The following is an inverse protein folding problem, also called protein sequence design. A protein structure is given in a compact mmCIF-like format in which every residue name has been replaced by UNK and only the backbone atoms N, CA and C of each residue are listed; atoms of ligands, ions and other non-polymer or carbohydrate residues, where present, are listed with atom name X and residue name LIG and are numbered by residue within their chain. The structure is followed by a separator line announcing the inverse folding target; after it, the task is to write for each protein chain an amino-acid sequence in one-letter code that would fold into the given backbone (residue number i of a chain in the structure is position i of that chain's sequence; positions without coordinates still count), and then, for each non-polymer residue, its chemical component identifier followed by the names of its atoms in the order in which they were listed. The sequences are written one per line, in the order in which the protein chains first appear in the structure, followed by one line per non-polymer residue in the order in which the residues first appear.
data_IF_379588579246
#
_entry.id   IF_379588579246
#
_cell.length_a   1.000
_cell.length_b   1.000
_cell.length_c   1.000
_cell.angle_alpha   90.00
_cell.angle_beta   90.00
_cell.angle_gamma   90.00
#
_symmetry.space_group_name_H-M   'P 1'
#
loop_
_entity.id
_entity.type
_entity.pdbx_description
1 polymer ?
#
# COMPACT_ATOMS: atom_id res chain seq x y z
N UNK A 1 12.36 106.16 -16.83
CA UNK A 1 12.29 104.39 -15.58
C UNK A 1 11.31 103.74 -16.78
N UNK A 2 11.50 103.65 -17.83
CA UNK A 2 11.75 102.04 -18.88
C UNK A 2 12.78 101.34 -18.41
N UNK A 3 13.96 101.68 -17.93
CA UNK A 3 14.75 100.62 -17.86
C UNK A 3 14.61 99.72 -16.76
N UNK A 4 13.75 100.54 -15.20
CA UNK A 4 13.63 99.80 -14.28
C UNK A 4 12.62 98.52 -14.24
N UNK A 5 11.24 99.41 -15.12
CA UNK A 5 10.39 98.29 -15.36
C UNK A 5 10.69 96.94 -16.14
N UNK A 6 12.03 97.57 -17.35
CA UNK A 6 12.89 95.90 -18.07
C UNK A 6 13.58 95.03 -16.42
N UNK A 7 14.06 95.99 -15.93
CA UNK A 7 15.08 94.95 -15.14
C UNK A 7 14.10 94.03 -13.88
N UNK A 8 12.66 94.54 -13.57
CA UNK A 8 11.54 94.16 -13.49
C UNK A 8 10.71 92.49 -13.51
N UNK A 9 10.83 92.87 -15.06
CA UNK A 9 10.22 92.19 -16.46
C UNK A 9 11.44 91.06 -16.19
N UNK A 10 12.67 91.07 -16.94
CA UNK A 10 13.85 90.30 -16.89
C UNK A 10 14.12 89.61 -15.16
N UNK A 11 13.91 89.97 -14.20
CA UNK A 11 14.27 89.08 -12.62
C UNK A 11 13.35 88.78 -12.91
N UNK A 12 11.63 88.43 -13.10
CA UNK A 12 10.41 87.86 -12.90
C UNK A 12 10.52 86.85 -14.03
N UNK A 13 11.45 86.89 -15.15
CA UNK A 13 11.13 85.52 -15.98
C UNK A 13 12.45 85.03 -15.15
N UNK A 14 13.58 85.66 -15.08
CA UNK A 14 14.90 84.49 -14.40
C UNK A 14 14.15 83.46 -13.70
N UNK A 15 13.48 83.99 -12.94
CA UNK A 15 12.82 83.64 -11.13
C UNK A 15 12.01 82.05 -11.97
N UNK A 16 11.09 82.48 -13.04
CA UNK A 16 10.53 81.55 -13.84
C UNK A 16 11.12 80.75 -14.45
N UNK A 17 12.30 80.97 -15.14
CA UNK A 17 12.96 80.07 -15.77
C UNK A 17 13.43 79.41 -14.78
N UNK A 18 14.20 79.79 -13.58
CA UNK A 18 14.24 78.88 -12.22
C UNK A 18 13.81 77.84 -11.97
N UNK A 19 12.78 78.02 -11.86
CA UNK A 19 11.39 77.41 -11.41
C UNK A 19 10.58 76.37 -12.01
N UNK A 20 10.99 76.72 -13.47
CA UNK A 20 11.22 75.87 -14.66
C UNK A 20 12.02 74.67 -14.55
N UNK A 21 13.04 75.02 -14.53
CA UNK A 21 13.84 73.87 -14.83
C UNK A 21 14.57 73.28 -13.49
N UNK A 22 14.16 73.85 -12.55
CA UNK A 22 14.06 73.38 -11.09
C UNK A 22 13.31 71.75 -10.92
N UNK A 23 12.10 72.18 -11.26
CA UNK A 23 11.07 71.02 -11.99
C UNK A 23 11.43 69.75 -12.44
N UNK A 24 11.64 70.78 -13.28
CA UNK A 24 11.69 69.71 -14.78
C UNK A 24 13.50 68.92 -14.25
N UNK A 25 14.08 69.54 -13.61
CA UNK A 25 15.13 68.25 -12.91
C UNK A 25 14.63 67.41 -11.52
N UNK A 26 13.70 67.89 -11.41
CA UNK A 26 12.57 67.25 -9.94
C UNK A 26 12.26 65.65 -10.99
N UNK A 27 11.31 65.99 -11.71
CA UNK A 27 11.05 65.42 -12.69
C UNK A 27 11.83 64.11 -13.45
N UNK A 28 12.61 64.42 -13.70
CA UNK A 28 13.85 63.40 -14.11
C UNK A 28 14.49 63.20 -13.36
N UNK A 29 14.64 63.15 -11.71
CA UNK A 29 15.20 61.97 -10.98
C UNK A 29 13.82 61.03 -10.70
N UNK A 30 12.62 61.67 -10.18
CA UNK A 30 11.45 61.03 -10.24
C UNK A 30 11.05 59.71 -11.09
N UNK A 31 11.21 60.36 -12.40
CA UNK A 31 11.44 59.37 -13.41
C UNK A 31 12.76 58.16 -13.33
N UNK A 32 13.86 58.45 -13.04
CA UNK A 32 14.64 57.88 -13.01
C UNK A 32 14.58 56.64 -11.80
N UNK A 33 13.73 56.87 -10.97
CA UNK A 33 13.51 56.20 -9.94
C UNK A 33 12.64 55.08 -10.15
N UNK A 34 11.63 55.74 -10.84
CA UNK A 34 10.04 55.00 -10.99
C UNK A 34 11.16 53.76 -12.03
N UNK A 35 12.02 54.21 -13.22
CA UNK A 35 12.26 53.32 -13.92
C UNK A 35 13.32 52.21 -13.74
N UNK A 36 13.94 53.04 -12.30
CA UNK A 36 15.04 51.85 -11.74
C UNK A 36 13.77 50.59 -10.90
N UNK A 37 12.84 51.11 -10.49
CA UNK A 37 12.38 50.37 -9.49
C UNK A 37 11.12 49.42 -10.22
N UNK A 38 10.35 50.12 -11.85
CA UNK A 38 10.09 49.60 -12.65
C UNK A 38 11.28 48.02 -12.97
N UNK A 39 12.37 48.17 -13.58
CA UNK A 39 13.21 47.44 -14.17
C UNK A 39 13.14 46.03 -12.83
N UNK A 40 13.59 46.64 -11.24
CA UNK A 40 13.73 45.73 -10.56
C UNK A 40 12.42 44.58 -10.19
N UNK A 41 11.21 45.19 -10.38
CA UNK A 41 9.39 44.54 -10.49
C UNK A 41 9.89 43.46 -11.19
N UNK A 42 10.04 43.91 -12.79
CA UNK A 42 10.55 43.15 -13.61
C UNK A 42 11.11 41.61 -13.66
N UNK A 43 12.29 42.14 -12.82
CA UNK A 43 13.46 41.01 -12.48
C UNK A 43 12.97 39.96 -11.65
N UNK A 44 12.16 40.56 -10.34
CA UNK A 44 12.13 39.98 -9.29
C UNK A 44 10.17 38.68 -9.91
N UNK A 45 9.14 39.96 -10.97
CA UNK A 45 8.62 39.07 -12.00
C UNK A 45 9.14 37.87 -12.46
N UNK A 46 10.01 38.12 -13.22
CA UNK A 46 10.44 37.08 -14.17
C UNK A 46 10.95 35.64 -13.39
N UNK A 47 11.98 36.21 -12.12
CA UNK A 47 12.14 34.76 -10.94
C UNK A 47 10.75 34.38 -10.88
N UNK A 48 10.05 34.81 -10.12
CA UNK A 48 8.66 34.23 -9.86
C UNK A 48 7.96 33.84 -10.78
N UNK A 49 8.18 33.53 -12.22
CA UNK A 49 6.95 32.95 -13.24
C UNK A 49 8.28 31.98 -13.41
N UNK A 50 9.78 31.83 -13.37
CA UNK A 50 10.63 30.60 -13.24
C UNK A 50 10.77 29.97 -12.13
N UNK A 51 10.43 30.04 -11.08
CA UNK A 51 10.22 29.23 -10.05
C UNK A 51 8.75 28.47 -10.18
N UNK A 52 7.51 29.43 -10.90
CA UNK A 52 6.25 28.58 -10.79
C UNK A 52 6.04 27.70 -12.05
N UNK A 53 7.00 27.93 -12.97
CA UNK A 53 6.72 26.94 -14.04
C UNK A 53 7.87 25.91 -13.86
N UNK A 54 8.73 26.07 -13.13
CA UNK A 54 9.81 24.73 -12.25
C UNK A 54 8.95 23.73 -11.81
N UNK A 55 7.88 24.50 -10.42
CA UNK A 55 7.53 23.80 -9.21
C UNK A 55 6.14 23.07 -10.09
N UNK A 56 5.82 24.04 -11.60
CA UNK A 56 4.16 23.08 -12.22
C UNK A 56 5.19 21.82 -13.19
N UNK A 57 6.43 21.92 -13.36
CA UNK A 57 6.42 20.58 -13.88
C UNK A 57 6.76 19.58 -12.91
N UNK A 58 7.77 19.94 -11.99
CA UNK A 58 7.83 19.02 -10.86
C UNK A 58 5.86 18.49 -10.45
N UNK A 59 5.08 19.11 -10.40
CA UNK A 59 4.04 18.52 -10.23
C UNK A 59 3.78 17.73 -10.93
N UNK A 60 3.52 17.91 -12.39
CA UNK A 60 3.29 17.10 -13.29
C UNK A 60 3.84 15.43 -13.33
N UNK A 61 4.83 15.99 -13.08
CA UNK A 61 5.89 14.61 -13.26
C UNK A 61 5.64 13.67 -11.71
N UNK A 62 5.46 14.47 -10.72
CA UNK A 62 4.66 13.76 -9.56
C UNK A 62 3.39 13.49 -10.01
N UNK A 63 2.74 14.05 -10.27
CA UNK A 63 1.47 13.54 -10.61
C UNK A 63 1.17 11.83 -11.72
N UNK A 64 2.38 11.99 -12.61
CA UNK A 64 2.86 10.79 -13.17
C UNK A 64 2.67 9.69 -12.54
N UNK A 65 3.86 10.01 -11.87
CA UNK A 65 4.73 8.96 -10.86
C UNK A 65 3.50 8.21 -9.66
N UNK A 66 3.10 9.06 -9.44
CA UNK A 66 1.59 8.31 -8.62
C UNK A 66 0.81 8.04 -9.08
N UNK A 67 -0.19 8.35 -10.63
CA UNK A 67 -0.50 7.42 -11.24
C UNK A 67 -0.19 5.93 -11.70
N UNK A 68 0.85 5.57 -11.54
CA UNK A 68 1.77 4.41 -12.40
C UNK A 68 2.01 3.93 -11.38
N UNK A 69 2.17 4.26 -9.66
CA UNK A 69 2.04 3.47 -8.34
C UNK A 69 0.78 3.42 -8.22
N UNK A 70 -0.19 3.76 -8.35
CA UNK A 70 -1.49 4.09 -7.74
C UNK A 70 -1.83 2.68 -8.90
N UNK A 71 -1.57 2.48 -10.14
CA UNK A 71 -1.84 1.32 -11.02
C UNK A 71 -1.31 -0.03 -10.51
N UNK A 72 0.18 0.28 -10.15
CA UNK A 72 0.81 -1.18 -10.24
C UNK A 72 0.34 -1.75 -8.82
N UNK A 73 0.11 -0.78 -7.93
CA UNK A 73 -0.70 -1.65 -6.86
C UNK A 73 -2.08 -1.90 -6.80
N UNK A 74 -2.54 -1.41 -7.55
CA UNK A 74 -3.97 -1.74 -7.82
C UNK A 74 -4.00 -2.93 -8.65
N UNK A 75 -3.55 -3.19 -9.56
CA UNK A 75 -2.88 -4.32 -10.11
C UNK A 75 -2.20 -5.67 -9.39
N UNK A 76 -1.40 -5.51 -8.46
CA UNK A 76 -1.18 -6.42 -7.68
C UNK A 76 -2.04 -7.07 -6.59
N UNK A 77 -3.00 -5.84 -5.92
CA UNK A 77 -4.27 -6.31 -4.75
C UNK A 77 -4.84 -7.29 -6.08
N UNK A 78 -5.62 -6.81 -6.70
CA UNK A 78 -6.47 -7.50 -8.00
C UNK A 78 -5.88 -9.42 -7.94
N UNK A 79 -4.64 -9.27 -8.35
CA UNK A 79 -3.76 -10.50 -8.33
C UNK A 79 -3.47 -11.71 -7.35
N UNK A 80 -3.65 -10.50 -6.37
CA UNK A 80 -3.98 -11.17 -5.05
C UNK A 80 -4.96 -11.69 -4.54
N UNK A 81 -5.78 -11.02 -4.94
CA UNK A 81 -7.05 -11.07 -4.28
C UNK A 81 -7.73 -12.64 -5.11
N UNK A 82 -7.30 -12.58 -6.19
CA UNK A 82 -8.04 -13.69 -7.69
C UNK A 82 -7.24 -14.81 -7.08
N UNK A 83 -5.97 -14.54 -6.37
CA UNK A 83 -5.00 -15.87 -5.63
C UNK A 83 -5.51 -16.61 -4.40
N UNK A 84 -5.94 -15.40 -3.76
CA UNK A 84 -6.79 -15.76 -2.58
C UNK A 84 -8.21 -16.44 -2.69
N UNK A 85 -8.95 -15.96 -3.92
CA UNK A 85 -10.37 -16.33 -3.67
C UNK A 85 -10.26 -17.88 -4.54
N UNK A 86 -9.48 -18.21 -5.47
CA UNK A 86 -8.74 -19.34 -6.05
C UNK A 86 -8.31 -20.61 -5.24
N UNK A 87 -7.67 -19.82 -4.31
CA UNK A 87 -7.57 -21.02 -3.14
C UNK A 87 -8.30 -21.28 -2.50
N UNK A 88 -9.76 -20.64 -1.78
CA UNK A 88 -10.38 -20.43 -1.12
C UNK A 88 -11.49 -21.62 -1.93
N UNK A 89 -11.63 -21.36 -3.27
CA UNK A 89 -12.48 -22.61 -4.01
C UNK A 89 -12.25 -23.69 -4.03
N UNK A 90 -10.89 -23.72 -4.48
CA UNK A 90 -9.47 -25.36 -3.80
C UNK A 90 -9.85 -25.71 -2.86
N UNK A 91 -9.78 -25.00 -1.85
CA UNK A 91 -10.19 -25.72 -0.27
C UNK A 91 -11.57 -26.02 -0.19
N UNK A 92 -12.36 -25.33 -0.25
CA UNK A 92 -14.13 -25.26 -0.47
C UNK A 92 -14.02 -26.79 -1.51
N UNK A 93 -13.76 -27.37 -2.38
CA UNK A 93 -13.57 -27.90 -3.51
C UNK A 93 -12.76 -29.22 -3.22
N UNK A 94 -11.73 -29.16 -1.51
CA UNK A 94 -11.39 -30.32 -1.26
C UNK A 94 -12.42 -30.62 -0.39
N UNK A 95 -12.67 -29.76 0.81
CA UNK A 95 -13.16 -29.56 1.86
C UNK A 95 -14.87 -30.61 2.11
N UNK A 96 -15.44 -30.45 0.67
CA UNK A 96 -16.87 -30.70 -0.08
C UNK A 96 -16.77 -32.10 -0.24
N UNK A 97 -15.32 -32.58 -1.34
CA UNK A 97 -15.30 -33.61 -2.19
C UNK A 97 -14.85 -34.77 -1.14
N UNK A 98 -13.82 -34.19 -0.51
CA UNK A 98 -13.22 -35.14 0.42
C UNK A 98 -13.21 -35.43 2.11
N UNK A 99 -14.41 -34.56 2.52
CA UNK A 99 -14.82 -34.59 3.78
C UNK A 99 -13.40 -34.81 4.43
N UNK A 100 -13.07 -33.54 4.36
CA UNK A 100 -11.42 -33.37 5.15
C UNK A 100 -11.38 -32.09 4.91
N UNK A 101 -11.17 -31.15 6.67
CA UNK A 101 -10.20 -30.43 6.83
C UNK A 101 -9.55 -30.05 7.73
N UNK A 102 -8.32 -29.25 7.43
CA UNK A 102 -7.12 -28.62 8.17
C UNK A 102 -7.10 -27.47 8.88
N UNK A 103 -6.84 -27.50 9.96
CA UNK A 103 -6.52 -26.22 10.98
C UNK A 103 -5.37 -26.34 11.38
N UNK A 104 -5.34 -25.27 11.80
CA UNK A 104 -4.33 -25.06 12.23
C UNK A 104 -4.48 -24.36 13.24
N UNK A 105 -4.03 -24.18 14.41
CA UNK A 105 -4.58 -23.69 16.01
C UNK A 105 -4.13 -22.91 16.18
N UNK A 106 -4.77 -21.63 16.62
CA UNK A 106 -3.81 -20.02 16.64
C UNK A 106 -3.11 -20.20 17.99
N UNK A 107 -2.89 -21.02 19.15
CA UNK A 107 -2.23 -20.98 20.27
C UNK A 107 -0.75 -22.12 19.88
N UNK A 108 -0.90 -22.86 19.30
CA UNK A 108 0.24 -23.85 18.59
C UNK A 108 0.82 -23.99 17.67
N UNK A 109 1.72 -23.19 17.18
CA UNK A 109 2.86 -23.05 16.31
C UNK A 109 2.81 -24.51 16.18
N UNK A 110 3.13 -24.72 14.82
CA UNK A 110 3.14 -26.27 14.13
C UNK A 110 2.66 -27.67 14.71
N UNK A 111 1.53 -27.00 15.43
CA UNK A 111 0.51 -27.96 15.62
C UNK A 111 -0.89 -28.03 14.17
N UNK A 112 -1.33 -29.44 13.97
CA UNK A 112 -1.88 -29.40 12.45
C UNK A 112 -3.21 -30.44 13.09
N UNK A 113 -4.64 -30.10 12.91
CA UNK A 113 -6.02 -30.54 13.64
C UNK A 113 -6.63 -31.07 12.22
N UNK A 114 -7.02 -32.46 11.58
CA UNK A 114 -7.06 -32.76 10.48
C UNK A 114 -8.49 -33.45 11.14
N UNK A 115 -9.44 -32.96 10.22
CA UNK A 115 -10.69 -33.17 10.74
C UNK A 115 -11.53 -33.88 9.68
N UNK A 116 -12.30 -35.42 9.71
CA UNK A 116 -12.61 -35.96 8.59
C UNK A 116 -13.76 -36.06 9.01
N UNK A 117 -14.94 -35.34 7.87
CA UNK A 117 -16.59 -36.07 8.04
C UNK A 117 -17.10 -37.32 6.91
N UNK A 118 -18.21 -37.51 6.39
CA UNK A 118 -18.65 -37.88 5.95
C UNK A 118 -18.24 -39.74 6.01
N UNK A 119 -17.49 -40.29 6.98
CA UNK A 119 -17.28 -40.83 7.26
C UNK A 119 -18.02 -42.03 7.83
N UNK A 120 -19.21 -41.59 8.51
CA UNK A 120 -20.72 -42.28 9.27
C UNK A 120 -21.42 -41.86 8.07
N UNK A 121 -22.50 -43.04 7.71
CA UNK A 121 -23.21 -42.44 6.22
C UNK A 121 -24.88 -42.11 6.92
N UNK A 122 -24.86 -42.96 8.57
CA UNK A 122 -25.80 -42.13 8.78
C UNK A 122 -26.12 -41.01 9.96
N UNK A 123 -24.52 -40.61 9.69
CA UNK A 123 -24.50 -38.95 10.34
C UNK A 123 -22.96 -38.31 9.62
N UNK A 124 -23.44 -38.22 8.22
CA UNK A 124 -22.32 -37.68 7.43
C UNK A 124 -21.36 -36.29 8.06
N UNK A 125 -22.01 -35.63 8.41
CA UNK A 125 -21.73 -34.19 9.35
C UNK A 125 -20.86 -35.04 10.27
N UNK A 126 -20.81 -35.94 11.51
CA UNK A 126 -19.69 -36.26 12.33
C UNK A 126 -18.61 -36.08 12.05
N UNK A 127 -17.39 -35.51 12.79
CA UNK A 127 -16.55 -35.50 13.02
C UNK A 127 -15.50 -36.36 13.45
N UNK A 128 -14.45 -36.74 12.68
CA UNK A 128 -13.61 -37.27 13.17
C UNK A 128 -12.23 -36.83 13.09
N UNK A 129 -11.31 -36.25 14.60
CA UNK A 129 -10.48 -35.53 14.32
C UNK A 129 -9.41 -36.32 14.68
N UNK A 130 -7.53 -35.51 13.96
CA UNK A 130 -6.50 -36.46 14.40
C UNK A 130 -5.70 -34.81 14.39
N UNK A 131 -5.15 -35.21 15.88
CA UNK A 131 -4.40 -33.84 16.16
C UNK A 131 -2.68 -34.28 15.87
N UNK A 132 -1.61 -33.45 15.29
CA UNK A 132 -0.50 -33.71 14.78
C UNK A 132 0.37 -32.80 15.26
N UNK A 133 1.63 -32.71 15.49
CA UNK A 133 2.67 -31.66 15.63
C UNK A 133 4.04 -32.38 14.68
N UNK A 134 4.69 -30.58 14.25
CA UNK A 134 5.44 -31.35 13.71
C UNK A 134 6.89 -31.04 14.53
N UNK A 135 7.53 -32.08 14.49
CA UNK A 135 8.35 -31.14 15.70
C UNK A 135 10.08 -30.68 14.78
N UNK A 136 10.79 -30.16 15.63
CA UNK A 136 11.89 -29.48 15.74
C UNK A 136 13.19 -30.13 14.29
N UNK A 137 12.89 -31.74 14.62
CA UNK A 137 13.47 -32.58 13.74
C UNK A 137 12.98 -33.36 12.38
N UNK A 138 11.72 -32.33 11.85
CA UNK A 138 10.73 -32.71 10.94
C UNK A 138 10.38 -33.73 11.28
N UNK A 139 10.30 -33.96 11.98
CA UNK A 139 9.57 -35.04 12.53
C UNK A 139 8.29 -35.28 12.76
N UNK A 140 7.00 -35.95 12.80
CA UNK A 140 5.37 -35.94 13.14
C UNK A 140 5.43 -36.65 14.29
N UNK A 141 4.39 -35.70 15.41
CA UNK A 141 4.05 -36.43 16.45
C UNK A 141 2.39 -36.58 16.56
N UNK A 142 2.14 -37.62 16.74
CA UNK A 142 0.50 -37.48 16.83
C UNK A 142 0.03 -37.12 18.79
N UNK A 143 -0.58 -36.09 18.18
CA UNK A 143 -0.72 -35.57 19.60
C UNK A 143 -2.46 -36.61 20.73
N UNK A 144 -3.42 -37.12 19.59
CA UNK A 144 -4.79 -37.18 20.06
C UNK A 144 -5.83 -37.49 18.79
N UNK A 145 -6.14 -38.34 19.07
CA UNK A 145 -7.51 -38.49 18.32
C UNK A 145 -9.04 -38.33 18.67
N UNK A 146 -10.24 -38.24 18.26
CA UNK A 146 -11.57 -37.92 18.35
C UNK A 146 -11.81 -39.26 17.44
N UNK A 147 -12.70 -40.29 17.41
CA UNK A 147 -12.54 -41.05 18.82
C UNK A 147 -10.83 -41.90 18.84
N UNK A 148 -10.98 -42.04 19.64
CA UNK A 148 -9.67 -42.55 20.40
C UNK A 148 -8.88 -43.20 19.38
N UNK A 149 -7.72 -43.77 19.09
CA UNK A 149 -7.22 -44.36 18.35
C UNK A 149 -6.20 -45.51 18.99
N UNK A 150 -6.06 -46.59 18.94
CA UNK A 150 -5.49 -47.81 19.83
C UNK A 150 -4.25 -47.87 19.13
N UNK A 151 -4.07 -47.36 18.31
CA UNK A 151 -2.43 -47.61 17.17
C UNK A 151 -1.65 -46.67 16.82
N UNK A 152 -2.10 -45.49 17.59
CA UNK A 152 -1.31 -43.72 16.94
C UNK A 152 0.26 -44.17 17.21
N UNK A 153 0.95 -44.76 18.20
CA UNK A 153 2.76 -44.78 17.74
C UNK A 153 2.56 -45.50 16.58
N UNK A 154 1.91 -46.94 15.91
CA UNK A 154 2.24 -47.26 14.96
C UNK A 154 2.44 -46.17 13.81
N UNK A 155 0.53 -45.76 13.64
CA UNK A 155 0.60 -44.88 12.57
C UNK A 155 1.48 -43.71 12.44
N UNK A 156 1.93 -43.16 13.85
CA UNK A 156 3.19 -41.91 13.79
C UNK A 156 4.72 -42.86 13.01
N UNK A 157 5.22 -43.23 14.07
CA UNK A 157 6.02 -44.43 13.24
C UNK A 157 6.45 -44.96 11.44
N UNK A 158 5.38 -44.97 11.26
CA UNK A 158 5.06 -45.14 9.58
C UNK A 158 4.71 -44.09 9.19
N UNK A 159 4.28 -43.00 9.58
CA UNK A 159 4.54 -41.74 8.79
C UNK A 159 6.15 -41.24 8.73
N UNK A 160 6.74 -40.74 9.97
CA UNK A 160 7.98 -40.33 9.77
C UNK A 160 8.56 -41.30 9.09
N UNK A 161 8.87 -42.78 8.61
CA UNK A 161 9.45 -43.42 8.00
C UNK A 161 9.31 -43.34 6.47
N UNK A 162 8.14 -43.00 6.46
CA UNK A 162 7.51 -43.11 4.53
C UNK A 162 7.54 -41.64 3.83
N UNK A 163 6.91 -40.52 4.97
CA UNK A 163 6.81 -39.09 4.95
C UNK A 163 5.53 -39.13 3.44
N UNK A 164 4.81 -40.34 3.27
CA UNK A 164 3.66 -40.76 2.97
C UNK A 164 2.13 -40.05 3.24
N UNK A 165 2.34 -38.76 3.34
CA UNK A 165 0.99 -38.22 3.40
C UNK A 165 -0.36 -38.78 3.20
N UNK A 166 -0.41 -38.38 1.46
CA UNK A 166 -1.22 -39.54 1.11
C UNK A 166 -1.97 -41.04 1.48
N UNK A 167 -1.35 -41.74 1.42
CA UNK A 167 -1.12 -43.17 2.52
C UNK A 167 -1.79 -42.89 3.75
N UNK A 168 -0.74 -42.15 4.82
CA UNK A 168 -1.04 -42.00 5.95
C UNK A 168 -2.99 -41.65 5.96
N UNK A 169 -3.31 -40.80 5.13
CA UNK A 169 -5.00 -40.06 5.16
C UNK A 169 -5.84 -41.23 4.69
N UNK A 170 -5.61 -41.83 3.76
CA UNK A 170 -6.16 -42.99 3.16
C UNK A 170 -6.36 -43.73 4.50
N UNK A 171 -5.28 -44.38 4.82
CA UNK A 171 -5.46 -45.26 6.26
C UNK A 171 -5.89 -44.81 7.89
N UNK A 172 -5.53 -43.71 8.35
CA UNK A 172 -6.56 -42.81 8.77
C UNK A 172 -8.12 -42.90 8.99
N UNK A 173 -8.10 -42.55 7.30
CA UNK A 173 -9.71 -42.36 7.38
C UNK A 173 -10.51 -43.93 7.40
N UNK A 174 -9.97 -45.37 6.55
CA UNK A 174 -10.25 -46.34 6.88
C UNK A 174 -10.53 -46.89 8.71
N UNK A 175 -9.28 -46.40 9.38
CA UNK A 175 -9.79 -46.93 10.67
C UNK A 175 -10.52 -46.29 11.27
N UNK A 176 -11.01 -45.06 10.82
CA UNK A 176 -12.16 -44.54 11.87
C UNK A 176 -13.49 -44.85 10.91
N UNK A 177 -13.42 -45.30 9.69
CA UNK A 177 -14.34 -45.87 9.08
C UNK A 177 -14.80 -47.31 9.59
N UNK A 178 -14.19 -47.87 9.92
CA UNK A 178 -14.41 -49.28 10.75
C UNK A 178 -14.87 -48.88 12.17
N UNK A 179 -14.38 -47.83 13.10
CA UNK A 179 -14.78 -47.61 14.11
C UNK A 179 -16.53 -47.29 13.79
N UNK A 180 -16.84 -46.43 13.10
CA UNK A 180 -18.06 -45.81 13.31
C UNK A 180 -18.97 -46.94 12.79
N UNK A 181 -18.43 -48.28 12.14
CA UNK A 181 -19.14 -49.42 11.35
C UNK A 181 -19.85 -49.79 12.94
N UNK A 182 -18.49 -50.03 14.33
CA UNK A 182 -18.84 -50.65 15.72
C UNK A 182 -19.63 -50.51 16.78
N UNK A 183 -20.07 -49.35 16.12
CA UNK A 183 -20.73 -47.80 17.34
C UNK A 183 -22.24 -47.75 16.51
#
# INVERSE_FOLDING_TARGET
DQVVDLESKIESVRESIKNVVGNKDRAGREYQQLSQELEQLQMETNKKIKERDSKKDLLEEVKKHLNEKEQISGEAEKKKQEKVKNAEKALALYTTNLGLRIEVPKTQQQSLILIFTQINKSNPNEEFILELRLLENENYHLLNSVPQLSNLQKLEDRLNQTNNWKGFIVHVRKIFKEISKKE
#
